data_IF_782718535136
#
_entry.id   IF_782718535136
#
_cell.length_a   1.000
_cell.length_b   1.000
_cell.length_c   1.000
_cell.angle_alpha   90.00
_cell.angle_beta   90.00
_cell.angle_gamma   90.00
#
_symmetry.space_group_name_H-M   'P 1'
#
loop_
_entity.id
_entity.type
_entity.pdbx_description
1 polymer ?
#
# COMPACT_ATOMS: atom_id res chain seq x y z
N UNK A 1 32.59 7.83 7.83
CA UNK A 1 31.16 7.67 7.61
C UNK A 1 30.19 6.93 8.78
N UNK A 2 29.66 7.52 8.89
CA UNK A 2 28.41 6.55 10.25
C UNK A 2 27.53 5.71 9.92
N UNK A 3 28.44 4.43 9.34
CA UNK A 3 27.55 3.37 8.85
C UNK A 3 26.47 3.11 9.90
N UNK A 4 25.13 3.53 9.38
CA UNK A 4 23.50 3.12 10.35
C UNK A 4 23.93 2.01 10.48
N UNK A 5 23.58 1.82 11.64
CA UNK A 5 22.78 0.49 11.84
C UNK A 5 21.86 -0.44 12.00
N UNK A 6 21.16 -0.43 10.52
CA UNK A 6 19.97 -0.44 10.09
C UNK A 6 19.43 -1.78 11.05
N UNK A 7 20.02 -3.18 11.46
CA UNK A 7 19.92 -4.16 12.21
C UNK A 7 19.57 -3.44 13.25
N UNK A 8 19.92 -2.65 14.10
CA UNK A 8 19.60 -2.63 15.50
C UNK A 8 18.10 -1.62 15.63
N UNK A 9 18.48 -0.73 14.49
CA UNK A 9 16.75 0.05 13.76
C UNK A 9 15.67 -0.67 13.31
N UNK A 10 15.72 -1.44 12.85
CA UNK A 10 14.61 -2.85 12.58
C UNK A 10 14.61 -3.63 13.47
N UNK A 11 15.61 -4.04 14.42
CA UNK A 11 14.98 -5.11 15.51
C UNK A 11 14.24 -4.27 16.43
N UNK A 12 14.63 -3.20 17.13
CA UNK A 12 13.55 -2.16 18.02
C UNK A 12 12.26 -2.01 17.22
N UNK A 13 11.96 -1.28 16.16
CA UNK A 13 10.48 -1.12 15.48
C UNK A 13 9.89 -2.92 15.33
N UNK A 14 10.45 -3.62 15.13
CA UNK A 14 9.79 -4.69 15.26
C UNK A 14 9.45 -5.49 16.56
N UNK A 15 10.24 -4.70 17.86
CA UNK A 15 9.80 -5.44 19.02
C UNK A 15 8.96 -4.30 19.64
N UNK A 16 8.53 -3.32 18.59
CA UNK A 16 7.26 -2.04 19.50
C UNK A 16 6.25 -2.40 18.86
N UNK A 17 6.18 -3.17 17.55
CA UNK A 17 5.02 -3.39 17.17
C UNK A 17 4.40 -4.25 16.95
N UNK A 18 4.87 -5.30 17.69
CA UNK A 18 4.37 -6.33 17.88
C UNK A 18 4.23 -7.90 17.13
N UNK A 19 2.62 -8.33 16.61
CA UNK A 19 2.58 -8.98 15.56
C UNK A 19 2.17 -8.19 14.52
N UNK A 20 2.70 -7.14 14.34
CA UNK A 20 2.13 -6.61 12.88
C UNK A 20 3.47 -6.46 11.87
N UNK A 21 3.36 -6.51 11.14
CA UNK A 21 4.25 -6.59 9.88
C UNK A 21 5.13 -5.18 9.46
N UNK A 22 6.22 -4.78 9.70
CA UNK A 22 7.29 -3.93 9.41
C UNK A 22 7.44 -3.87 7.97
N UNK A 23 6.69 -2.58 7.58
CA UNK A 23 7.39 -2.33 5.73
C UNK A 23 7.86 -1.35 5.95
N UNK A 24 9.67 -1.49 5.81
CA UNK A 24 10.22 -0.44 5.03
C UNK A 24 9.87 0.66 3.89
N UNK A 25 9.80 1.81 3.99
CA UNK A 25 9.21 2.85 2.85
C UNK A 25 11.00 3.38 2.44
N UNK A 26 11.08 2.87 1.30
CA UNK A 26 12.19 3.32 0.41
C UNK A 26 12.53 4.25 -0.39
N UNK A 27 11.48 5.07 -0.54
CA UNK A 27 11.23 6.52 -1.38
C UNK A 27 12.83 7.16 -1.01
N UNK A 28 13.24 7.87 -2.34
CA UNK A 28 14.19 8.74 -2.13
C UNK A 28 15.72 7.91 -1.58
N UNK A 29 15.74 6.39 -1.43
CA UNK A 29 16.87 5.83 -1.13
C UNK A 29 17.77 5.40 -1.88
N UNK A 30 18.82 5.25 -2.31
CA UNK A 30 19.74 4.25 -3.02
C UNK A 30 19.11 2.99 -2.88
N UNK A 31 19.51 2.53 -4.47
CA UNK A 31 19.45 0.88 -4.25
C UNK A 31 20.33 0.31 -3.30
N UNK A 32 21.71 0.94 -3.11
CA UNK A 32 23.11 0.55 -2.04
C UNK A 32 22.07 0.64 -0.45
N UNK A 33 21.83 1.24 -0.64
CA UNK A 33 20.84 1.42 1.01
C UNK A 33 19.15 0.65 1.31
N UNK A 34 18.58 0.54 0.61
CA UNK A 34 17.79 -0.56 0.04
C UNK A 34 18.10 -2.12 0.30
N UNK A 35 19.61 -2.54 -0.17
CA UNK A 35 20.19 -3.71 0.14
C UNK A 35 20.88 -4.25 1.02
N UNK A 36 21.22 -3.06 1.62
CA UNK A 36 21.79 -2.80 3.28
C UNK A 36 20.98 -3.23 4.18
N UNK A 37 19.20 -2.89 4.40
CA UNK A 37 18.08 -3.03 4.72
C UNK A 37 18.01 -4.48 4.81
N UNK A 38 17.51 -4.80 3.63
CA UNK A 38 17.10 -6.01 2.54
C UNK A 38 18.22 -6.97 3.87
N UNK A 39 19.77 -7.26 3.96
CA UNK A 39 20.73 -8.06 4.05
C UNK A 39 20.22 -7.91 6.52
N UNK A 40 19.66 -7.44 6.44
CA UNK A 40 19.26 -6.92 7.97
C UNK A 40 17.96 -8.42 8.05
N UNK A 41 17.33 -8.96 6.95
CA UNK A 41 16.45 -9.66 7.02
C UNK A 41 15.17 -9.01 6.81
N UNK A 42 15.03 -7.37 6.45
CA UNK A 42 13.83 -7.07 5.94
C UNK A 42 13.47 -7.38 4.31
N UNK A 43 12.33 -7.61 4.08
CA UNK A 43 11.46 -8.51 2.93
C UNK A 43 10.61 -7.27 2.59
N UNK A 44 9.91 -6.73 3.33
CA UNK A 44 8.89 -5.82 2.48
C UNK A 44 9.12 -4.41 2.86
N UNK A 45 9.09 -3.73 1.45
CA UNK A 45 9.20 -2.13 1.09
C UNK A 45 8.41 -1.71 0.27
N UNK A 46 8.12 -0.50 0.69
CA UNK A 46 7.04 0.31 -0.03
C UNK A 46 7.68 1.39 -0.44
N UNK A 47 7.10 2.03 -1.59
CA UNK A 47 7.64 2.97 -2.82
C UNK A 47 6.65 3.86 -2.86
N UNK A 48 6.79 5.01 -3.38
CA UNK A 48 5.88 6.19 -3.43
C UNK A 48 6.15 6.34 -4.72
N UNK A 49 6.65 6.36 -5.58
CA UNK A 49 7.05 7.06 -7.03
C UNK A 49 7.42 6.03 -8.19
N UNK A 50 6.70 5.93 -9.06
CA UNK A 50 6.49 5.35 -9.76
C UNK A 50 7.69 5.15 -10.73
N UNK A 51 8.59 6.86 -10.98
CA UNK A 51 10.11 6.20 -11.07
C UNK A 51 11.39 5.58 -10.41
N UNK A 52 10.97 5.68 -9.51
CA UNK A 52 11.84 5.39 -8.31
C UNK A 52 11.49 4.14 -8.42
N UNK A 53 10.76 3.36 -8.14
CA UNK A 53 10.22 1.40 -8.80
C UNK A 53 10.97 1.21 -10.18
N UNK A 54 10.95 2.18 -10.96
CA UNK A 54 11.55 1.56 -12.17
C UNK A 54 13.24 1.76 -12.72
N UNK A 55 13.28 2.76 -11.67
CA UNK A 55 14.92 3.15 -11.88
C UNK A 55 15.53 1.75 -10.83
N UNK A 56 15.09 1.83 -9.93
CA UNK A 56 15.33 0.55 -8.59
C UNK A 56 15.03 -0.99 -9.27
N UNK A 57 14.19 -1.14 -9.81
CA UNK A 57 14.00 -2.64 -9.98
C UNK A 57 13.60 -2.79 -11.43
N UNK A 58 13.33 -2.62 -12.29
CA UNK A 58 13.92 -2.45 -13.92
C UNK A 58 14.79 -3.71 -14.21
N UNK A 59 15.75 -3.77 -13.55
CA UNK A 59 17.02 -5.03 -13.43
C UNK A 59 16.78 -6.12 -12.96
N UNK A 60 15.79 -6.07 -11.67
CA UNK A 60 15.37 -7.21 -11.04
C UNK A 60 15.30 -6.51 -9.57
N UNK A 61 15.31 -7.45 -8.57
CA UNK A 61 15.36 -7.63 -7.20
C UNK A 61 15.17 -9.14 -7.11
N UNK A 62 16.32 -9.05 -5.37
CA UNK A 62 15.91 -10.45 -5.08
C UNK A 62 14.35 -10.96 -5.04
N UNK A 63 14.22 -12.62 -5.06
CA UNK A 63 13.41 -13.14 -5.37
C UNK A 63 12.46 -12.85 -3.99
N UNK A 64 13.04 -12.99 -3.19
CA UNK A 64 11.99 -12.96 -1.37
C UNK A 64 11.85 -11.62 -1.11
N UNK A 65 12.10 -10.45 -1.97
CA UNK A 65 11.93 -9.38 -1.82
C UNK A 65 10.48 -9.26 -2.52
N UNK A 66 9.90 -8.12 -1.42
CA UNK A 66 8.47 -8.19 -1.97
C UNK A 66 8.55 -5.89 -1.87
N UNK A 67 8.24 -5.58 -3.32
CA UNK A 67 7.83 -4.13 -3.38
C UNK A 67 6.54 -4.04 -3.22
N UNK A 68 6.10 -3.03 -2.75
CA UNK A 68 4.52 -2.35 -2.52
C UNK A 68 4.38 -1.02 -3.19
N UNK A 69 3.78 -0.43 -4.27
CA UNK A 69 2.99 0.92 -4.80
C UNK A 69 2.32 1.40 -3.48
N UNK A 70 2.77 1.94 -3.11
CA UNK A 70 1.83 3.10 -1.78
C UNK A 70 1.64 4.31 -1.66
N UNK A 71 2.40 4.79 -2.73
CA UNK A 71 2.10 6.50 -3.39
C UNK A 71 0.90 6.12 -4.45
N UNK A 72 0.23 7.57 -4.52
CA UNK A 72 -0.89 7.41 -5.45
C UNK A 72 0.21 7.52 -6.79
N UNK A 73 -1.12 6.35 -7.84
CA UNK A 73 -0.86 5.51 -8.55
C UNK A 73 -1.73 6.32 -10.22
N UNK A 74 -1.08 7.23 -11.27
CA UNK A 74 -2.13 7.90 -11.97
C UNK A 74 -1.75 6.46 -13.08
N UNK A 75 -2.78 6.68 -13.46
CA UNK A 75 -3.76 5.77 -14.56
C UNK A 75 -2.65 5.57 -15.74
N UNK A 76 -2.17 6.48 -16.21
CA UNK A 76 -1.15 5.73 -17.35
C UNK A 76 0.46 5.78 -16.77
N UNK A 77 0.42 5.28 -15.56
CA UNK A 77 1.89 4.32 -15.03
C UNK A 77 1.68 3.35 -14.81
N UNK A 78 0.38 2.79 -15.02
CA UNK A 78 -0.20 1.31 -14.34
C UNK A 78 0.80 0.35 -15.02
N UNK A 79 0.97 0.65 -16.34
CA UNK A 79 1.64 -0.57 -17.14
C UNK A 79 3.31 -0.70 -17.00
N UNK A 80 3.75 0.52 -16.35
CA UNK A 80 5.04 0.60 -15.73
C UNK A 80 5.24 -0.20 -14.46
N UNK A 81 3.97 0.08 -13.93
CA UNK A 81 4.54 -0.62 -12.44
C UNK A 81 4.29 -1.85 -12.18
N UNK A 82 3.09 -2.44 -12.67
CA UNK A 82 2.04 -3.94 -12.54
C UNK A 82 3.63 -4.90 -12.88
N UNK A 83 4.04 -4.55 -13.59
CA UNK A 83 5.52 -6.05 -13.55
C UNK A 83 6.43 -6.08 -12.36
N UNK A 84 6.93 -4.80 -11.99
CA UNK A 84 7.93 -4.57 -10.91
C UNK A 84 7.32 -4.57 -9.89
N UNK A 85 6.29 -4.57 -9.22
CA UNK A 85 5.69 -4.34 -8.33
C UNK A 85 5.27 -5.77 -7.62
N UNK A 86 4.58 -6.29 -6.32
CA UNK A 86 4.53 -7.39 -5.63
C UNK A 86 2.74 -7.12 -5.50
N UNK A 87 2.49 -6.13 -5.01
CA UNK A 87 1.07 -5.19 -4.62
C UNK A 87 1.20 -3.92 -4.61
N UNK A 88 -0.44 -3.60 -5.03
CA UNK A 88 -0.58 -1.71 -4.96
C UNK A 88 -1.50 -1.55 -4.02
N UNK A 89 -1.54 -0.83 -3.08
CA UNK A 89 -1.93 -0.40 -1.73
C UNK A 89 -2.77 0.76 -1.90
N UNK A 90 -2.81 1.45 -3.00
CA UNK A 90 -3.05 3.29 -3.35
C UNK A 90 -3.76 2.65 -4.44
N UNK A 91 -4.90 2.18 -4.33
CA UNK A 91 -5.93 1.87 -5.59
C UNK A 91 -7.52 2.98 -4.83
N UNK A 92 -7.17 4.04 -5.75
CA UNK A 92 -8.36 5.30 -5.46
C UNK A 92 -9.70 5.40 -6.05
N UNK A 93 -9.76 4.27 -7.21
CA UNK A 93 -10.93 4.33 -7.58
C UNK A 93 -10.99 3.15 -8.88
N UNK A 94 -12.79 2.55 -9.08
CA UNK A 94 -12.92 1.69 -10.06
C UNK A 94 -12.08 2.08 -11.55
N UNK A 95 -12.10 2.90 -11.67
CA UNK A 95 -10.96 3.51 -13.14
C UNK A 95 -9.85 3.10 -12.97
N UNK A 96 -9.10 2.95 -11.67
CA UNK A 96 -7.71 2.89 -11.73
C UNK A 96 -7.82 0.99 -11.63
N UNK A 97 -9.01 0.69 -10.80
CA UNK A 97 -9.14 -0.90 -10.49
C UNK A 97 -8.84 -1.50 -11.88
N UNK A 98 -9.81 -1.21 -12.73
CA UNK A 98 -9.92 -1.89 -13.70
C UNK A 98 -8.93 -1.36 -14.65
N UNK A 99 -8.05 -0.88 -14.51
CA UNK A 99 -6.88 -0.04 -15.36
C UNK A 99 -5.27 -1.57 -15.10
N UNK A 100 -5.43 -1.68 -13.59
CA UNK A 100 -4.38 -2.68 -12.94
C UNK A 100 -5.24 -4.31 -13.57
N UNK A 101 -6.28 -4.49 -13.73
CA UNK A 101 -6.51 -5.36 -13.70
C UNK A 101 -5.79 -6.09 -15.95
N UNK A 102 -6.58 -5.02 -16.10
CA UNK A 102 -6.37 -5.14 -17.16
C UNK A 102 -4.47 -5.12 -18.00
N UNK A 103 -4.08 -4.84 -17.12
CA UNK A 103 -2.24 -4.60 -17.26
C UNK A 103 -2.02 -5.88 -16.80
N UNK A 104 -2.33 -6.19 -15.45
CA UNK A 104 -1.99 -7.65 -14.82
C UNK A 104 -2.23 -9.10 -15.96
N UNK A 105 -3.42 -8.73 -16.68
CA UNK A 105 -4.02 -9.55 -18.14
C UNK A 105 -3.18 -9.66 -19.04
N UNK A 106 -2.18 -8.67 -19.56
CA UNK A 106 -1.55 -8.33 -20.64
C UNK A 106 -0.01 -9.36 -20.43
N UNK A 107 -0.10 -9.80 -18.51
CA UNK A 107 1.58 -10.50 -18.44
C UNK A 107 0.95 -11.41 -18.09
N UNK A 108 0.12 -11.82 -17.54
CA UNK A 108 -0.58 -13.05 -17.21
C UNK A 108 -0.08 -13.47 -15.98
N UNK A 109 -0.24 -11.78 -15.52
CA UNK A 109 -0.28 -11.96 -14.05
C UNK A 109 -1.32 -11.83 -12.98
N UNK A 110 -1.68 -12.12 -11.81
CA UNK A 110 -2.54 -11.35 -10.83
C UNK A 110 -1.95 -10.93 -9.87
N UNK A 111 -2.37 -9.51 -10.41
CA UNK A 111 -2.31 -8.54 -9.09
C UNK A 111 -2.64 -8.30 -7.90
N UNK A 112 -1.91 -8.65 -6.65
CA UNK A 112 -2.85 -8.02 -5.33
C UNK A 112 -2.94 -6.38 -5.06
N UNK A 113 -4.21 -6.18 -4.55
CA UNK A 113 -4.63 -4.40 -4.60
C UNK A 113 -5.02 -4.42 -2.92
N UNK A 114 -4.78 -3.43 -2.68
CA UNK A 114 -5.17 -2.78 -1.34
C UNK A 114 -6.22 -1.54 -1.88
N UNK A 115 -7.46 -1.38 -1.42
CA UNK A 115 -8.41 0.17 -2.13
C UNK A 115 -8.05 0.92 -0.92
N UNK A 116 -7.81 1.87 -1.24
CA UNK A 116 -6.82 3.47 -0.45
C UNK A 116 -8.18 3.95 0.27
N UNK A 117 -8.59 3.92 1.94
CA UNK A 117 -10.15 4.62 1.84
C UNK A 117 -9.83 5.90 2.20
N UNK A 118 -10.65 7.36 2.05
CA UNK A 118 -10.08 8.46 2.41
C UNK A 118 -11.10 8.97 3.68
N UNK A 119 -10.06 8.30 5.18
CA UNK A 119 -10.69 8.34 6.73
C UNK A 119 -10.63 9.91 7.39
N UNK A 120 -9.96 10.72 6.65
CA UNK A 120 -9.26 11.73 7.25
C UNK A 120 -10.33 13.07 6.54
N UNK A 121 -11.34 12.48 5.68
CA UNK A 121 -11.65 13.92 4.87
C UNK A 121 -11.52 14.75 4.31
N UNK A 122 -9.91 15.16 4.27
CA UNK A 122 -9.46 15.85 3.80
C UNK A 122 -9.08 15.81 2.22
N UNK A 123 -9.79 16.57 1.59
CA UNK A 123 -9.84 16.83 -0.29
C UNK A 123 -9.11 16.64 -1.12
N UNK A 124 -7.37 17.08 -0.16
CA UNK A 124 -6.49 16.98 -1.09
C UNK A 124 -5.98 15.82 -0.44
N UNK A 125 -6.49 14.74 -0.36
CA UNK A 125 -5.95 13.02 -0.04
C UNK A 125 -6.32 12.00 -1.24
N UNK A 126 -5.47 11.28 -1.98
CA UNK A 126 -6.46 10.07 -2.27
C UNK A 126 -7.08 9.29 -1.77
N UNK A 127 -8.10 8.70 -2.23
CA UNK A 127 -8.67 7.48 -1.64
C UNK A 127 -10.23 7.87 -2.23
N UNK A 128 -10.90 6.22 -1.96
CA UNK A 128 -12.31 6.63 -2.16
C UNK A 128 -12.56 6.97 -0.93
N UNK A 129 -13.96 8.14 -1.63
CA UNK A 129 -14.22 9.46 -0.29
C UNK A 129 -15.53 9.27 0.29
N UNK A 130 -16.17 7.88 -0.15
CA UNK A 130 -17.47 7.79 0.15
C UNK A 130 -17.36 5.84 0.09
N UNK A 131 -18.27 5.03 1.31
CA UNK A 131 -18.59 3.95 1.26
C UNK A 131 -19.21 3.57 -0.03
N UNK A 132 -20.10 4.10 -0.83
CA UNK A 132 -20.79 3.65 -1.89
C UNK A 132 -19.67 3.59 -3.22
N UNK A 133 -19.04 4.62 -3.09
CA UNK A 133 -17.78 4.12 -4.03
C UNK A 133 -16.85 3.05 -4.57
N UNK A 134 -16.69 2.60 -3.05
CA UNK A 134 -15.53 1.98 -2.13
C UNK A 134 -16.41 0.21 -2.78
N UNK A 135 -18.05 0.71 -2.38
CA UNK A 135 -18.72 -0.82 -2.86
C UNK A 135 -18.91 -1.03 -3.74
N UNK A 136 -18.86 0.14 -4.87
CA UNK A 136 -18.47 0.01 -6.60
C UNK A 136 -17.53 -0.78 -6.98
N UNK A 137 -16.25 -0.41 -6.01
CA UNK A 137 -14.93 -1.03 -6.50
C UNK A 137 -15.13 -2.56 -5.84
N UNK A 138 -15.85 -3.00 -4.89
CA UNK A 138 -15.76 -4.50 -4.43
C UNK A 138 -16.79 -4.71 -5.21
N UNK A 139 -17.46 -4.25 -5.78
CA UNK A 139 -18.72 -5.20 -7.32
C UNK A 139 -17.87 -5.21 -7.89
N UNK A 140 -17.28 -4.37 -8.93
CA UNK A 140 -16.55 -4.35 -9.84
C UNK A 140 -15.56 -5.56 -9.88
N UNK A 141 -14.63 -5.79 -8.88
CA UNK A 141 -14.11 -6.67 -8.32
C UNK A 141 -14.18 -8.21 -8.36
N UNK A 142 -15.48 -8.26 -7.98
CA UNK A 142 -15.98 -9.67 -9.03
C UNK A 142 -16.02 -10.05 -10.02
N UNK A 143 -15.83 -9.51 -10.98
CA UNK A 143 -15.53 -9.68 -12.59
C UNK A 143 -14.68 -9.48 -12.86
N UNK A 144 -13.24 -9.45 -12.17
CA UNK A 144 -11.99 -9.14 -12.71
C UNK A 144 -11.20 -10.20 -12.18
N UNK A 145 -10.48 -10.92 -13.01
CA UNK A 145 -9.95 -12.22 -13.24
C UNK A 145 -8.25 -11.62 -12.85
N UNK A 146 -7.62 -11.13 -12.80
CA UNK A 146 -6.23 -10.48 -12.51
C UNK A 146 -6.22 -9.39 -11.64
N UNK A 147 -7.06 -9.16 -11.09
CA UNK A 147 -6.62 -8.50 -9.45
C UNK A 147 -7.09 -9.22 -8.57
N UNK A 148 -6.51 -9.00 -6.93
CA UNK A 148 -7.25 -9.77 -6.01
C UNK A 148 -6.97 -8.29 -4.69
N UNK A 149 -8.29 -8.62 -4.54
CA UNK A 149 -8.54 -7.83 -3.35
C UNK A 149 -7.95 -8.63 -2.03
N UNK A 150 -6.70 -7.73 -1.26
CA UNK A 150 -6.06 -8.22 -0.27
C UNK A 150 -6.42 -7.45 1.06
N UNK A 151 -7.20 -6.43 0.94
CA UNK A 151 -7.70 -5.53 2.30
C UNK A 151 -7.67 -3.77 1.78
N UNK A 152 -7.89 -3.36 2.88
CA UNK A 152 -8.20 -1.70 2.82
C UNK A 152 -6.45 -1.23 3.54
N UNK A 153 -6.33 0.11 2.97
CA UNK A 153 -5.22 1.07 2.96
C UNK A 153 -5.71 2.23 3.57
N UNK A 154 -5.54 2.90 4.39
CA UNK A 154 -5.42 4.47 4.67
C UNK A 154 -3.78 5.60 4.91
N UNK A 155 -4.23 6.61 4.93
CA UNK A 155 -3.04 7.68 5.61
C UNK A 155 -3.36 8.40 6.47
N UNK A 156 -2.79 8.42 7.38
CA UNK A 156 -3.59 9.38 8.74
C UNK A 156 -3.51 10.49 8.20
N UNK A 157 -4.04 11.60 9.13
CA UNK A 157 -3.91 13.01 9.21
C UNK A 157 -3.14 13.46 8.81
N UNK A 158 -2.61 14.56 7.48
CA UNK A 158 -1.33 15.00 7.40
C UNK A 158 -1.54 17.02 7.89
N UNK A 159 -2.37 16.97 7.45
CA UNK A 159 -2.58 19.22 7.39
C UNK A 159 -3.81 18.95 8.82
N UNK A 160 -2.93 18.69 10.17
CA UNK A 160 -3.63 18.79 11.88
C UNK A 160 -2.80 19.23 12.87
N UNK A 161 -2.69 20.20 13.38
CA UNK A 161 -1.84 20.58 14.96
C UNK A 161 -1.33 19.52 15.37
N UNK A 162 -0.11 19.55 15.92
CA UNK A 162 0.68 18.61 16.34
C UNK A 162 0.20 18.17 17.48
N UNK A 163 -0.39 18.86 18.14
CA UNK A 163 -1.05 18.06 19.50
C UNK A 163 -2.45 17.06 18.72
N UNK A 164 -3.14 17.43 18.42
CA UNK A 164 -4.45 16.52 17.27
C UNK A 164 -4.20 15.44 16.72
N UNK A 165 -2.49 15.22 16.27
CA UNK A 165 -2.05 14.54 15.19
C UNK A 165 -2.52 12.78 15.41
N UNK A 166 -1.86 12.85 17.35
CA UNK A 166 -2.28 11.16 17.81
C UNK A 166 -3.61 11.10 17.46
N UNK A 167 -4.50 11.89 18.23
CA UNK A 167 -5.73 11.50 18.45
C UNK A 167 -6.67 11.47 16.84
N UNK A 168 -6.44 12.16 15.98
CA UNK A 168 -7.24 12.02 14.47
C UNK A 168 -6.52 11.03 13.85
N UNK A 169 -4.85 10.69 14.13
CA UNK A 169 -4.80 8.78 13.57
C UNK A 169 -5.53 8.06 14.37
N UNK A 170 -5.35 7.78 15.12
CA UNK A 170 -6.37 6.45 16.02
C UNK A 170 -7.73 6.93 15.46
N UNK A 171 -8.41 8.08 15.42
CA UNK A 171 -9.88 7.78 14.71
C UNK A 171 -10.09 7.70 13.18
N UNK A 172 -8.68 7.87 12.67
CA UNK A 172 -9.08 7.37 10.77
C UNK A 172 -8.46 6.02 11.12
N UNK A 173 -7.61 5.44 11.95
CA UNK A 173 -7.45 4.20 12.12
C UNK A 173 -8.85 3.24 12.48
N UNK A 174 -9.44 3.87 13.45
CA UNK A 174 -10.83 2.70 14.06
C UNK A 174 -11.56 2.86 13.02
N UNK A 175 -11.66 3.89 11.74
CA UNK A 175 -12.39 4.03 11.22
C UNK A 175 -12.36 3.08 9.92
N UNK A 176 -11.01 2.58 9.90
CA UNK A 176 -10.82 2.07 8.62
C UNK A 176 -11.14 0.97 9.03
N UNK A 177 -10.61 0.37 10.52
CA UNK A 177 -10.89 -1.10 10.92
C UNK A 177 -12.33 -1.31 10.72
N UNK A 178 -13.39 -0.34 11.34
CA UNK A 178 -14.51 -0.80 10.97
C UNK A 178 -15.50 -0.72 9.85
N UNK A 179 -14.54 -0.12 8.92
CA UNK A 179 -15.08 -0.51 7.56
C UNK A 179 -14.43 -1.98 6.80
N UNK A 180 -13.25 -1.87 7.51
CA UNK A 180 -13.27 -3.67 6.95
C UNK A 180 -14.20 -4.50 7.29
N UNK A 181 -14.59 -4.56 8.63
CA UNK A 181 -15.14 -5.14 9.47
C UNK A 181 -17.05 -5.10 8.48
N UNK A 182 -17.35 -4.03 7.99
CA UNK A 182 -18.08 -3.63 7.47
C UNK A 182 -18.09 -4.69 5.85
N UNK A 183 -16.97 -3.90 5.09
CA UNK A 183 -17.13 -5.16 4.02
C UNK A 183 -16.97 -6.37 4.01
N UNK A 184 -16.81 -7.24 5.00
CA UNK A 184 -16.15 -8.20 5.59
C UNK A 184 -17.98 -8.49 5.62
N UNK A 185 -18.77 -8.36 5.72
CA UNK A 185 -19.68 -8.81 6.48
C UNK A 185 -20.52 -8.63 4.79
N UNK A 186 -20.77 -7.58 4.28
CA UNK A 186 -21.44 -7.55 2.78
C UNK A 186 -20.78 -7.92 1.32
N UNK A 187 -19.09 -8.43 1.94
CA UNK A 187 -18.44 -8.86 0.46
C UNK A 187 -17.68 -9.95 1.34
N UNK A 188 -18.14 -11.69 1.47
CA UNK A 188 -17.40 -12.20 2.69
C UNK A 188 -16.93 -12.78 1.86
N UNK A 189 -17.03 -12.92 0.50
CA UNK A 189 -15.87 -13.89 -0.90
C UNK A 189 -14.70 -13.08 -0.94
N UNK A 190 -14.57 -11.70 -0.78
CA UNK A 190 -12.97 -10.92 -0.48
C UNK A 190 -12.15 -10.82 0.73
N UNK A 191 -11.21 -10.98 -0.12
CA UNK A 191 -10.03 -11.31 1.45
C UNK A 191 -9.84 -9.89 1.89
N UNK A 192 -9.68 -9.91 3.50
CA UNK A 192 -9.17 -8.94 4.07
C UNK A 192 -8.67 -8.86 5.03
N UNK A 193 -7.62 -9.27 4.82
CA UNK A 193 -6.47 -10.04 5.72
C UNK A 193 -5.07 -9.07 6.25
N UNK A 194 -5.32 -8.24 5.00
CA UNK A 194 -4.31 -6.81 5.30
C UNK A 194 -4.94 -5.62 5.70
N UNK A 195 -5.02 -4.99 6.29
CA UNK A 195 -4.99 -3.49 7.18
C UNK A 195 -3.50 -2.62 6.61
N UNK A 196 -3.73 -1.55 5.78
CA UNK A 196 -2.46 -0.68 5.84
C UNK A 196 -2.69 0.09 6.51
N UNK A 197 -1.88 1.25 7.74
CA UNK A 197 -1.98 1.73 8.14
C UNK A 197 -0.70 2.91 7.93
N UNK A 198 -0.86 3.67 7.21
CA UNK A 198 0.44 4.63 6.84
C UNK A 198 0.21 5.96 7.52
N UNK A 199 1.57 6.65 7.76
CA UNK A 199 2.00 7.97 8.22
C UNK A 199 2.92 8.74 7.41
N UNK A 200 2.51 9.98 6.92
CA UNK A 200 3.00 10.97 6.22
C UNK A 200 4.10 11.95 7.26
#
# INVERSE_FOLDING_TARGET
>A
MITKDYKTIIDNFKAEIGQACLMAVSKTRSLEEIMAVYQTGQRLFGENHVQEIVEKFSTGKPEDMEVHMIGHLQSNKVNKVVPLVDMIESVDSVSLLSKIDAAASRIGKTMNVLLEFNTSGEEAKSGFESRESLFEALDLAKTLDNVKICGLMTVGPVSCAPEDKERLTDKAFKELRLLKDECKKLYPEINYDVLRMGMR
#
